data_IF_083945582121
#
_entry.id   IF_083945582121
#
_cell.length_a   1.000
_cell.length_b   1.000
_cell.length_c   1.000
_cell.angle_alpha   90.00
_cell.angle_beta   90.00
_cell.angle_gamma   90.00
#
_symmetry.space_group_name_H-M   'P 1'
#
loop_
_entity.id
_entity.type
_entity.pdbx_description
1 polymer ?
#
# COMPACT_ATOMS: atom_id res chain seq x y z
N UNK A 1 -21.30 17.24 -8.98
CA UNK A 1 -21.39 15.98 -9.22
C UNK A 1 -20.52 15.04 -8.66
N UNK A 2 -21.02 14.31 -7.66
CA UNK A 2 -19.77 13.56 -6.88
C UNK A 2 -20.02 12.33 -8.15
N UNK A 3 -18.59 12.07 -8.81
CA UNK A 3 -18.66 10.65 -9.34
C UNK A 3 -17.76 9.72 -8.70
N UNK A 4 -19.25 8.80 -8.47
CA UNK A 4 -19.11 7.79 -7.69
C UNK A 4 -18.20 6.71 -8.47
N UNK A 5 -17.19 6.91 -7.99
CA UNK A 5 -15.80 6.10 -8.64
C UNK A 5 -16.19 4.61 -8.24
N UNK A 6 -16.20 3.55 -8.61
CA UNK A 6 -16.04 1.99 -8.38
C UNK A 6 -15.61 1.59 -7.28
N UNK A 7 -15.60 1.31 -6.15
CA UNK A 7 -15.52 1.16 -5.07
C UNK A 7 -13.63 0.40 -5.34
N UNK A 8 -12.60 1.05 -4.76
CA UNK A 8 -11.32 0.57 -5.13
C UNK A 8 -10.29 -0.49 -4.55
N UNK A 9 -10.94 -1.53 -5.15
CA UNK A 9 -10.65 -2.76 -4.97
C UNK A 9 -9.15 -2.75 -4.24
N UNK A 10 -8.65 -3.50 -2.74
CA UNK A 10 -7.84 -3.40 -2.37
C UNK A 10 -7.23 -4.51 -1.86
N UNK A 11 -5.91 -5.23 -1.90
CA UNK A 11 -5.05 -6.58 -1.33
C UNK A 11 -4.42 -6.50 -0.39
N UNK A 12 -4.58 -7.08 0.72
CA UNK A 12 -3.81 -6.46 1.84
C UNK A 12 -2.47 -7.28 1.46
N UNK A 13 -1.46 -6.01 2.09
CA UNK A 13 0.16 -6.55 2.31
C UNK A 13 0.48 -7.45 2.96
N UNK A 14 0.11 -7.74 3.55
CA UNK A 14 0.79 -8.85 4.70
C UNK A 14 1.62 -8.04 5.81
N UNK A 15 1.72 -6.59 5.66
CA UNK A 15 2.31 -5.81 6.78
C UNK A 15 1.21 -5.00 7.31
N UNK A 16 0.68 -5.03 8.73
CA UNK A 16 -0.36 -5.13 9.95
C UNK A 16 -0.38 -3.62 9.58
N UNK A 17 0.36 -3.22 10.03
CA UNK A 17 0.80 -1.56 10.29
C UNK A 17 0.62 -0.96 8.92
N UNK A 18 1.14 -1.59 7.58
CA UNK A 18 0.69 -0.77 6.00
C UNK A 18 -0.76 -0.90 6.00
N UNK A 19 -1.68 -1.65 6.31
CA UNK A 19 -2.66 -2.10 6.14
C UNK A 19 -3.69 -1.66 6.83
N UNK A 20 -3.48 -1.15 8.06
CA UNK A 20 -3.91 -0.58 8.78
C UNK A 20 -4.40 1.14 8.68
N UNK A 21 -2.64 1.78 8.16
CA UNK A 21 -2.86 2.91 7.25
C UNK A 21 -3.54 3.12 6.20
N UNK A 22 -3.28 2.34 5.32
CA UNK A 22 -4.09 1.94 4.05
C UNK A 22 -5.46 1.69 4.17
N UNK A 23 -6.08 1.55 5.23
CA UNK A 23 -7.45 0.97 5.07
C UNK A 23 -7.99 -0.40 4.44
N UNK A 24 -7.22 -1.36 4.85
CA UNK A 24 -7.63 -2.61 4.04
C UNK A 24 -6.44 -2.56 2.75
N UNK A 25 -5.17 -2.17 2.93
CA UNK A 25 -4.21 -2.38 1.78
C UNK A 25 -4.03 -1.48 0.77
N UNK A 26 -3.28 -2.33 -0.59
CA UNK A 26 -3.02 -1.37 -1.65
C UNK A 26 -3.89 -1.67 -2.73
N UNK A 27 -4.19 -0.87 -3.56
CA UNK A 27 -5.05 -0.79 -4.74
C UNK A 27 -4.76 -1.85 -5.51
N UNK A 28 -5.58 -2.84 -6.26
CA UNK A 28 -5.26 -3.99 -7.07
C UNK A 28 -5.19 -3.32 -8.60
N UNK A 29 -4.15 -4.05 -8.66
CA UNK A 29 -4.10 -4.04 -10.46
C UNK A 29 -3.74 -2.39 -11.01
N UNK A 30 -2.99 -1.94 -9.75
CA UNK A 30 -2.13 -0.53 -10.07
C UNK A 30 -1.21 -0.30 -9.80
N UNK A 31 -0.17 0.76 -9.55
CA UNK A 31 1.03 0.87 -9.64
C UNK A 31 0.90 1.56 -8.12
N UNK A 32 1.53 1.58 -6.89
CA UNK A 32 2.12 2.43 -5.90
C UNK A 32 3.34 2.78 -5.28
N UNK A 33 3.15 3.75 -5.25
CA UNK A 33 4.04 4.62 -5.42
C UNK A 33 4.48 5.00 -3.69
N UNK A 34 5.75 4.43 -3.31
CA UNK A 34 6.37 4.97 -2.13
C UNK A 34 7.24 5.73 -1.95
N UNK A 35 7.19 6.81 -1.13
CA UNK A 35 8.18 8.18 -1.28
C UNK A 35 8.56 8.47 0.23
N UNK A 36 9.77 9.14 0.19
CA UNK A 36 10.08 9.46 1.87
C UNK A 36 11.58 9.80 1.87
N UNK A 37 12.10 10.64 2.77
CA UNK A 37 13.64 11.51 2.74
C UNK A 37 14.52 10.22 2.98
N UNK A 38 15.84 10.43 2.69
CA UNK A 38 16.71 9.14 3.25
C UNK A 38 16.65 8.80 4.67
N UNK A 39 16.95 7.19 4.81
CA UNK A 39 16.83 6.36 6.15
C UNK A 39 15.19 6.60 6.67
N UNK A 40 14.41 6.80 5.54
CA UNK A 40 12.89 6.57 6.24
C UNK A 40 12.54 5.11 5.84
N UNK A 41 13.14 3.88 5.79
CA UNK A 41 12.74 2.67 5.89
C UNK A 41 12.27 2.19 4.59
N UNK A 42 12.82 3.08 3.35
CA UNK A 42 11.64 2.16 1.99
C UNK A 42 11.84 1.26 1.65
N UNK A 43 13.26 0.77 1.71
CA UNK A 43 13.96 -0.46 1.08
C UNK A 43 13.18 -1.89 2.16
N UNK A 44 13.70 -1.14 3.20
CA UNK A 44 12.95 -2.00 4.22
C UNK A 44 11.72 -2.44 4.09
N UNK A 45 10.58 -1.50 3.87
CA UNK A 45 9.34 -1.74 3.45
C UNK A 45 8.99 -2.21 2.06
N UNK A 46 10.12 -2.27 1.26
CA UNK A 46 9.77 -3.01 -0.14
C UNK A 46 10.01 -4.55 0.45
N UNK A 47 10.78 -5.08 1.11
CA UNK A 47 11.52 -6.38 1.26
C UNK A 47 10.56 -6.85 1.81
N UNK A 48 10.15 -6.33 3.21
CA UNK A 48 8.92 -6.67 3.79
C UNK A 48 7.57 -7.07 2.76
N UNK A 49 7.10 -5.97 1.77
CA UNK A 49 6.35 -6.29 0.91
C UNK A 49 6.76 -7.54 0.27
N UNK A 50 7.90 -7.63 -0.43
CA UNK A 50 7.88 -8.76 -1.36
C UNK A 50 8.16 -10.34 -0.18
N UNK A 51 8.27 -10.03 1.05
CA UNK A 51 8.64 -11.41 2.02
C UNK A 51 7.07 -11.92 2.00
N UNK A 52 6.45 -10.73 2.57
CA UNK A 52 4.99 -11.06 3.16
C UNK A 52 3.89 -11.00 2.16
N UNK A 53 3.73 -10.10 1.01
CA UNK A 53 2.85 -9.95 0.08
C UNK A 53 2.73 -10.95 -0.94
#
# INVERSE_FOLDING_TARGET
MPTAGKDIEKLVSGIPGLDHIASGGIPRGRTTLVSGTAGSGKTVLAVQFLVEG
#
